data_IF_774249601700
#
_entry.id   IF_774249601700
#
_cell.length_a   1.000
_cell.length_b   1.000
_cell.length_c   1.000
_cell.angle_alpha   90.00
_cell.angle_beta   90.00
_cell.angle_gamma   90.00
#
_symmetry.space_group_name_H-M   'P 1'
#
loop_
_entity.id
_entity.type
_entity.pdbx_description
1 polymer ?
#
# COMPACT_ATOMS: atom_id res chain seq x y z
N UNK A 1 16.96 7.92 2.12
CA UNK A 1 16.09 6.37 2.75
C UNK A 1 15.86 5.53 1.35
N UNK A 2 16.26 4.24 1.00
CA UNK A 2 15.96 3.50 -0.30
C UNK A 2 14.12 2.81 0.53
N UNK A 3 13.81 3.19 -0.90
CA UNK A 3 12.47 2.17 -0.69
C UNK A 3 12.68 0.78 -1.22
N UNK A 4 12.00 0.18 -0.33
CA UNK A 4 12.03 -1.46 -0.03
C UNK A 4 10.50 -2.19 -0.23
N UNK A 5 10.89 -3.47 -1.20
CA UNK A 5 9.36 -3.97 -1.90
C UNK A 5 9.45 -5.48 -0.64
N UNK A 6 8.03 -5.68 0.12
CA UNK A 6 8.14 -6.81 0.91
C UNK A 6 7.16 -7.59 -0.51
N UNK A 7 7.21 -9.22 -0.46
CA UNK A 7 6.84 -9.78 -1.57
C UNK A 7 5.97 -10.68 -0.61
N UNK A 8 6.07 -11.34 0.54
CA UNK A 8 5.21 -11.51 1.15
C UNK A 8 3.55 -10.43 1.71
N UNK A 9 3.99 -9.54 1.85
CA UNK A 9 2.64 -8.46 2.38
C UNK A 9 2.63 -7.78 1.29
N UNK A 10 2.82 -7.55 0.18
CA UNK A 10 3.07 -6.62 -1.29
C UNK A 10 2.39 -5.24 -1.14
N UNK A 11 3.56 -4.85 0.04
CA UNK A 11 3.60 -3.67 0.45
C UNK A 11 4.89 -2.86 0.22
N UNK A 12 5.16 -1.77 0.11
CA UNK A 12 6.26 -0.62 -0.28
C UNK A 12 6.43 -0.15 1.40
N UNK A 13 7.59 -0.02 1.82
CA UNK A 13 7.77 0.55 2.77
C UNK A 13 9.60 1.21 2.49
N UNK A 14 10.17 2.33 3.82
CA UNK A 14 10.96 2.73 3.78
C UNK A 14 11.29 3.34 5.01
N UNK A 15 12.90 3.00 5.28
CA UNK A 15 12.97 3.58 6.89
C UNK A 15 14.23 4.66 6.67
N UNK A 16 14.09 5.19 8.07
CA UNK A 16 15.59 5.88 8.14
C UNK A 16 15.37 5.52 9.63
N UNK A 17 16.98 5.10 9.99
CA UNK A 17 17.19 4.94 11.68
C UNK A 17 15.96 4.09 12.24
N UNK A 18 15.46 4.84 12.91
CA UNK A 18 14.48 4.04 13.72
C UNK A 18 13.03 4.33 13.39
N UNK A 19 13.26 5.32 12.10
CA UNK A 19 11.55 5.67 11.65
C UNK A 19 11.11 4.84 10.62
N UNK A 20 10.13 4.44 10.33
CA UNK A 20 9.42 3.18 9.35
C UNK A 20 8.26 3.70 8.83
N UNK A 21 8.09 3.90 7.81
CA UNK A 21 6.83 4.65 7.02
C UNK A 21 6.72 3.73 5.76
N UNK A 22 5.62 3.77 5.12
CA UNK A 22 5.03 3.12 4.34
C UNK A 22 4.02 4.16 3.65
N UNK A 23 4.35 4.06 2.55
CA UNK A 23 3.89 5.32 1.40
C UNK A 23 3.13 4.24 0.26
N UNK A 24 1.98 4.50 0.20
CA UNK A 24 1.11 3.23 -0.41
C UNK A 24 1.60 3.88 -2.10
N UNK A 25 2.21 2.46 -2.74
CA UNK A 25 2.44 3.08 -4.34
C UNK A 25 1.46 2.05 -5.47
N UNK A 26 1.97 2.89 -6.39
CA UNK A 26 0.86 2.23 -7.77
C UNK A 26 1.28 0.30 -7.60
N UNK A 27 2.07 0.27 -7.29
CA UNK A 27 2.37 -1.72 -7.28
C UNK A 27 1.40 -1.90 -6.15
N UNK A 28 1.37 -1.27 -4.96
CA UNK A 28 1.21 -1.80 -4.08
C UNK A 28 -0.71 -2.19 -4.10
N UNK A 29 -1.15 -1.23 -4.63
CA UNK A 29 -3.00 -0.40 -5.03
C UNK A 29 -3.17 -1.44 -6.02
N UNK A 30 -2.43 -1.88 -7.14
CA UNK A 30 -2.63 -3.17 -7.82
C UNK A 30 -3.07 -4.20 -7.30
N UNK A 31 -1.71 -4.52 -6.52
CA UNK A 31 -1.85 -5.90 -5.86
C UNK A 31 -3.15 -5.93 -4.88
N UNK A 32 -3.48 -5.08 -4.65
CA UNK A 32 -4.96 -4.58 -3.59
C UNK A 32 -6.06 -5.07 -4.78
N UNK A 33 -6.19 -3.98 -6.14
CA UNK A 33 -7.63 -4.54 -7.03
C UNK A 33 -7.43 -5.91 -7.29
N UNK A 34 -6.13 -6.67 -7.68
CA UNK A 34 -6.23 -7.91 -8.39
C UNK A 34 -6.77 -8.63 -6.81
N UNK A 35 -6.74 -8.67 -6.03
CA UNK A 35 -7.45 -9.19 -4.92
C UNK A 35 -8.71 -9.41 -3.88
N UNK A 36 -9.16 -7.95 -4.69
CA UNK A 36 -10.35 -7.45 -4.79
C UNK A 36 -11.21 -8.29 -5.79
N UNK A 37 -10.83 -8.14 -6.82
CA UNK A 37 -11.13 -9.14 -7.96
C UNK A 37 -10.87 -10.44 -7.91
N UNK A 38 -9.82 -11.09 -7.55
CA UNK A 38 -9.73 -12.86 -7.35
C UNK A 38 -10.79 -13.32 -6.41
N UNK A 39 -11.65 -12.38 -5.10
CA UNK A 39 -12.34 -12.32 -3.95
C UNK A 39 -13.36 -12.33 -4.55
N UNK A 40 -13.82 -11.54 -5.68
CA UNK A 40 -15.41 -10.69 -5.94
C UNK A 40 -16.18 -10.19 -5.11
N UNK A 41 -15.06 -9.55 -3.66
CA UNK A 41 -15.32 -8.30 -3.32
C UNK A 41 -16.06 -7.16 -4.65
N UNK A 42 -16.65 -6.12 -3.56
CA UNK A 42 -17.23 -5.58 -4.59
C UNK A 42 -16.90 -3.94 -4.84
N UNK A 43 -15.57 -3.91 -4.19
CA UNK A 43 -14.90 -3.00 -4.87
C UNK A 43 -13.63 -2.13 -3.66
N UNK A 44 -12.71 -1.55 -3.41
CA UNK A 44 -11.98 -1.01 -2.60
C UNK A 44 -12.51 0.71 -2.06
N UNK A 45 -12.22 0.77 -0.94
CA UNK A 45 -12.10 1.93 -0.21
C UNK A 45 -10.66 2.62 -0.23
N UNK A 46 -10.55 4.41 -0.37
CA UNK A 46 -9.23 4.75 -0.38
C UNK A 46 -10.30 6.00 0.74
N UNK A 47 -9.11 6.24 1.67
CA UNK A 47 -9.69 7.25 3.29
C UNK A 47 -8.60 8.30 2.47
N UNK A 48 -9.03 9.90 2.45
CA UNK A 48 -8.36 10.45 2.76
C UNK A 48 -9.04 11.97 3.68
N UNK A 49 -8.04 12.24 4.27
CA UNK A 49 -8.48 13.19 5.34
C UNK A 49 -8.02 14.95 4.79
N UNK A 50 -8.82 15.49 4.05
CA UNK A 50 -8.41 16.94 3.94
C UNK A 50 -8.91 18.12 5.16
N UNK A 51 -7.82 18.47 5.48
CA UNK A 51 -8.30 19.39 6.84
C UNK A 51 -7.79 20.61 6.40
N UNK A 52 -8.67 21.98 5.99
CA UNK A 52 -8.38 23.36 5.44
C UNK A 52 -7.36 23.68 6.31
#
# INVERSE_FOLDING_TARGET
>A
AGSHWDDEAKVNYTYYSDQWTNVGDVRAATEKALFVKANSYGGAFTFVSFTP
#
